data_IF_564766999110
#
_entry.id   IF_564766999110
#
_cell.length_a   1.000
_cell.length_b   1.000
_cell.length_c   1.000
_cell.angle_alpha   90.00
_cell.angle_beta   90.00
_cell.angle_gamma   90.00
#
_symmetry.space_group_name_H-M   'P 1'
#
loop_
_entity.id
_entity.type
_entity.pdbx_description
1 polymer ?
#
# COMPACT_ATOMS: atom_id res chain seq x y z
N UNK A 1 -27.23 -5.08 -13.03
CA UNK A 1 -25.79 -4.77 -12.22
C UNK A 1 -24.84 -4.02 -13.09
N UNK A 2 -24.08 -3.15 -12.52
CA UNK A 2 -22.45 -2.70 -13.81
C UNK A 2 -21.62 -4.18 -13.50
N UNK A 3 -21.53 -4.01 -14.71
CA UNK A 3 -20.39 -5.94 -15.43
C UNK A 3 -19.01 -4.91 -15.23
N UNK A 4 -18.60 -3.58 -15.02
CA UNK A 4 -17.47 -3.18 -15.57
C UNK A 4 -16.55 -3.62 -14.35
N UNK A 5 -15.12 -3.71 -14.87
CA UNK A 5 -14.39 -4.06 -13.92
C UNK A 5 -13.51 -3.20 -12.88
N UNK A 6 -13.33 -3.94 -11.52
CA UNK A 6 -12.73 -3.00 -10.78
C UNK A 6 -11.39 -2.71 -11.40
N UNK A 7 -10.93 -1.49 -10.69
CA UNK A 7 -9.21 -0.62 -11.39
C UNK A 7 -8.48 -1.15 -9.97
N UNK A 8 -7.45 -1.64 -9.92
CA UNK A 8 -6.19 -1.66 -8.60
C UNK A 8 -4.85 -1.01 -9.42
N UNK A 9 -5.14 0.03 -9.05
CA UNK A 9 -3.92 0.80 -8.93
C UNK A 9 -2.24 0.79 -7.80
N UNK A 10 -1.40 0.68 -8.29
CA UNK A 10 -0.14 0.55 -7.30
C UNK A 10 1.16 1.22 -8.23
N UNK A 11 1.95 1.72 -7.34
CA UNK A 11 3.19 2.41 -7.91
C UNK A 11 4.21 1.54 -8.75
N UNK A 12 4.25 0.11 -8.69
CA UNK A 12 5.11 -0.70 -8.92
C UNK A 12 3.93 -2.37 -8.98
N UNK A 13 4.52 -2.87 -8.43
CA UNK A 13 4.40 -4.46 -8.57
C UNK A 13 3.88 -5.03 -7.38
N UNK A 14 3.97 -4.63 -5.99
CA UNK A 14 3.40 -4.74 -4.47
C UNK A 14 2.00 -5.14 -4.67
N UNK A 15 1.37 -4.00 -5.03
CA UNK A 15 -0.31 -4.14 -5.03
C UNK A 15 -0.57 -5.45 -5.86
N UNK A 16 -0.13 -6.21 -6.69
CA UNK A 16 -0.72 -7.50 -6.64
C UNK A 16 -0.92 -8.42 -5.76
N UNK A 17 -0.24 -8.29 -4.73
CA UNK A 17 -0.93 -9.15 -3.75
C UNK A 17 -2.21 -8.46 -3.00
N UNK A 18 -2.60 -7.18 -3.00
CA UNK A 18 -3.85 -7.08 -2.34
C UNK A 18 -4.67 -7.28 -3.69
N UNK A 19 -4.42 -7.22 -5.17
CA UNK A 19 -5.22 -7.58 -5.63
C UNK A 19 -5.15 -9.49 -5.85
N UNK A 20 -4.88 -10.28 -5.38
CA UNK A 20 -4.52 -11.69 -5.17
C UNK A 20 -5.60 -11.82 -4.33
N UNK A 21 -6.01 -11.27 -2.77
CA UNK A 21 -7.07 -11.33 -1.64
C UNK A 21 -8.04 -10.45 -2.48
N UNK A 22 -8.10 -9.65 -3.12
CA UNK A 22 -9.89 -8.68 -4.15
C UNK A 22 -9.93 -10.49 -4.74
N UNK A 23 -9.42 -10.33 -5.57
CA UNK A 23 -10.15 -11.80 -6.62
C UNK A 23 -10.40 -13.18 -5.72
N UNK A 24 -9.98 -13.44 -4.72
CA UNK A 24 -10.57 -14.45 -3.62
C UNK A 24 -11.85 -14.15 -3.26
N UNK A 25 -11.99 -12.94 -2.67
CA UNK A 25 -13.00 -12.50 -1.83
C UNK A 25 -14.01 -12.30 -2.71
N UNK A 26 -13.87 -11.79 -4.19
CA UNK A 26 -14.86 -10.86 -5.20
C UNK A 26 -14.53 -11.71 -6.43
N UNK A 27 -15.28 -13.16 -5.85
CA UNK A 27 -14.10 -14.01 -7.33
C UNK A 27 -15.31 -13.82 -8.62
N UNK A 28 -16.47 -13.24 -8.65
CA UNK A 28 -17.40 -13.14 -9.77
C UNK A 28 -17.12 -11.41 -10.42
N UNK A 29 -16.18 -10.53 -9.83
CA UNK A 29 -15.68 -9.75 -9.89
C UNK A 29 -14.17 -9.74 -11.48
N UNK A 30 -14.21 -8.76 -11.98
CA UNK A 30 -13.68 -8.36 -13.22
C UNK A 30 -12.20 -7.67 -12.51
N UNK A 31 -10.98 -7.62 -12.62
CA UNK A 31 -10.10 -6.77 -12.30
C UNK A 31 -8.74 -6.14 -13.52
N UNK A 32 -8.74 -5.02 -13.19
CA UNK A 32 -7.79 -4.95 -14.11
C UNK A 32 -6.60 -3.94 -13.09
N UNK A 33 -5.32 -4.56 -13.56
CA UNK A 33 -4.24 -3.94 -12.64
C UNK A 33 -3.65 -3.17 -13.37
N UNK A 34 -3.17 -2.07 -12.40
CA UNK A 34 -1.98 -0.78 -13.30
C UNK A 34 -0.99 -0.72 -12.19
N UNK A 35 0.25 -0.73 -12.52
CA UNK A 35 1.00 -0.54 -11.58
C UNK A 35 1.96 0.07 -13.00
N UNK A 36 2.77 1.73 -11.85
CA UNK A 36 3.66 2.71 -12.55
C UNK A 36 4.92 2.30 -12.06
N UNK A 37 5.58 0.89 -13.00
CA UNK A 37 6.78 0.53 -12.55
C UNK A 37 7.68 1.74 -13.32
N UNK A 38 7.26 2.16 -14.32
CA UNK A 38 8.39 3.17 -14.76
C UNK A 38 8.72 4.68 -14.16
N UNK A 39 7.88 4.70 -13.21
CA UNK A 39 8.02 5.75 -12.05
C UNK A 39 8.31 5.44 -10.86
N UNK A 40 8.19 4.52 -9.96
CA UNK A 40 8.30 3.79 -9.17
C UNK A 40 10.01 4.10 -9.19
N UNK A 41 10.22 4.33 -7.62
CA UNK A 41 9.15 4.17 -6.34
C UNK A 41 8.68 5.70 -5.98
N UNK A 42 7.57 5.48 -5.98
CA UNK A 42 6.73 6.57 -5.32
C UNK A 42 7.45 7.46 -3.93
N UNK A 43 7.82 6.14 -2.65
CA UNK A 43 8.42 6.67 -1.62
C UNK A 43 9.34 7.86 -1.15
N UNK A 44 10.52 8.41 -2.37
CA UNK A 44 10.72 9.13 -2.81
C UNK A 44 10.64 10.00 -3.22
N UNK A 45 9.41 10.60 -3.61
CA UNK A 45 9.05 11.76 -4.19
C UNK A 45 8.11 12.68 -3.51
N UNK A 46 7.82 14.07 -4.30
CA UNK A 46 7.22 14.82 -3.18
C UNK A 46 5.65 14.68 -3.30
N UNK A 47 4.56 15.31 -2.83
CA UNK A 47 3.58 15.04 -2.20
C UNK A 47 2.84 15.14 -3.71
N UNK A 48 3.05 16.22 -4.36
CA UNK A 48 2.49 16.72 -5.16
C UNK A 48 2.67 16.09 -6.70
N UNK A 49 3.56 15.30 -6.90
CA UNK A 49 3.98 14.67 -8.05
C UNK A 49 3.41 13.32 -7.82
N UNK A 50 3.41 12.68 -6.08
CA UNK A 50 2.73 11.61 -6.11
C UNK A 50 1.00 11.42 -6.54
N UNK A 51 0.62 13.18 -5.92
CA UNK A 51 -0.87 13.19 -6.41
C UNK A 51 -0.83 13.55 -7.87
N UNK A 52 -0.36 14.14 -8.62
CA UNK A 52 -0.31 13.91 -9.98
C UNK A 52 -0.39 12.57 -10.50
N UNK A 53 1.08 11.82 -10.08
CA UNK A 53 1.26 9.88 -10.52
C UNK A 53 -0.12 9.41 -10.59
N UNK A 54 -1.10 9.77 -9.22
CA UNK A 54 -1.73 9.03 -9.17
C UNK A 54 -3.44 9.28 -9.56
N UNK A 55 -3.44 10.52 -9.75
CA UNK A 55 -4.30 11.05 -11.24
C UNK A 55 -4.25 10.38 -12.25
N UNK A 56 -3.42 10.50 -12.83
CA UNK A 56 -3.11 9.99 -14.40
C UNK A 56 -3.36 8.58 -14.19
N UNK A 57 -3.15 7.58 -12.99
CA UNK A 57 -2.98 5.96 -13.38
C UNK A 57 -4.22 5.87 -13.20
N UNK A 58 -5.84 6.95 -12.04
CA UNK A 58 -6.78 6.64 -11.78
C UNK A 58 -7.77 6.85 -13.33
N UNK A 59 -7.00 7.82 -13.94
CA UNK A 59 -7.85 8.15 -15.37
C UNK A 59 -7.31 7.74 -16.21
N UNK A 60 -6.00 6.65 -16.34
CA UNK A 60 -5.98 5.68 -17.08
C UNK A 60 -7.24 4.19 -17.24
N UNK A 61 -7.07 4.39 -15.80
CA UNK A 61 -8.19 2.95 -15.00
C UNK A 61 -9.33 2.97 -15.37
N UNK A 62 -9.49 4.74 -15.42
CA UNK A 62 -11.26 5.34 -15.68
C UNK A 62 -11.53 5.02 -17.27
N UNK A 63 -10.44 5.33 -17.94
CA UNK A 63 -10.67 5.00 -19.44
C UNK A 63 -10.71 3.75 -20.00
N UNK A 64 -10.78 2.99 -18.81
CA UNK A 64 -10.88 1.68 -19.06
C UNK A 64 -12.54 1.02 -18.88
N UNK A 65 -12.94 2.15 -18.51
CA UNK A 65 -13.99 1.39 -18.10
C UNK A 65 -14.65 1.36 -16.58
N UNK A 66 -13.55 1.40 -15.71
CA UNK A 66 -13.58 1.08 -14.54
C UNK A 66 -15.03 1.59 -13.95
N UNK A 67 -15.27 0.38 -12.73
CA UNK A 67 -16.82 0.92 -11.86
C UNK A 67 -16.46 1.68 -10.56
N UNK A 68 -15.32 1.65 -9.92
CA UNK A 68 -14.69 1.64 -8.58
C UNK A 68 -12.96 1.50 -9.11
N UNK A 69 -11.97 2.39 -8.07
CA UNK A 69 -10.30 2.39 -8.48
C UNK A 69 -9.98 1.81 -6.96
N UNK A 70 -9.15 1.01 -6.85
CA UNK A 70 -8.67 0.47 -5.62
C UNK A 70 -7.19 1.45 -5.91
N UNK A 71 -6.84 2.17 -4.82
CA UNK A 71 -4.89 2.44 -4.90
C UNK A 71 -4.72 1.64 -3.78
N UNK A 72 -3.91 0.51 -3.96
CA UNK A 72 -3.25 -0.48 -3.13
C UNK A 72 -2.00 -0.31 -2.84
N UNK A 73 -1.51 1.10 -3.49
CA UNK A 73 -0.43 1.61 -3.05
C UNK A 73 -0.37 2.71 -1.64
N UNK A 74 0.30 2.03 -0.68
CA UNK A 74 0.17 2.59 0.93
C UNK A 74 1.32 4.00 0.60
N UNK A 75 1.74 4.36 0.01
CA UNK A 75 2.19 5.34 -0.48
C UNK A 75 1.22 6.92 -0.90
N UNK A 76 0.65 5.84 -2.37
CA UNK A 76 -0.18 6.85 -2.98
C UNK A 76 -1.73 7.41 -2.02
N UNK A 77 -2.02 6.07 -1.48
CA UNK A 77 -3.12 6.28 -0.32
C UNK A 77 -3.20 7.21 0.43
N UNK A 78 -1.90 7.63 1.17
CA UNK A 78 -1.54 8.12 2.40
C UNK A 78 -1.02 9.31 2.45
N UNK A 79 -0.86 9.56 0.95
CA UNK A 79 -0.85 10.82 0.35
C UNK A 79 -1.71 11.44 -0.60
N UNK A 80 -2.15 11.05 -1.59
CA UNK A 80 -3.18 11.57 -2.11
C UNK A 80 -4.35 10.79 -2.60
N UNK A 81 -4.84 10.13 -1.50
CA UNK A 81 -6.07 9.27 -1.24
C UNK A 81 -7.10 10.71 -1.46
N UNK A 82 -7.16 11.35 -0.33
CA UNK A 82 -7.77 12.71 0.26
C UNK A 82 -7.85 13.69 -0.77
N UNK A 83 -7.15 13.98 -2.13
CA UNK A 83 -7.03 15.00 -3.01
C UNK A 83 -7.71 13.97 -4.00
N UNK A 84 -7.78 13.06 -4.11
CA UNK A 84 -8.36 12.61 -5.68
C UNK A 84 -9.26 11.67 -5.50
N UNK A 85 -10.08 11.64 -4.16
CA UNK A 85 -11.47 10.52 -4.17
C UNK A 85 -12.65 10.92 -4.69
N UNK A 86 -12.78 12.52 -4.51
CA UNK A 86 -13.83 13.25 -4.91
C UNK A 86 -14.18 13.68 -6.00
N UNK A 87 -12.59 13.67 -7.03
CA UNK A 87 -12.66 14.37 -8.46
C UNK A 87 -13.27 13.59 -9.24
N UNK A 88 -13.24 12.33 -9.49
CA UNK A 88 -14.23 11.21 -10.16
C UNK A 88 -15.73 10.66 -9.64
N UNK A 89 -16.34 10.87 -10.99
CA UNK A 89 -17.70 10.46 -10.84
C UNK A 89 -18.05 8.61 -10.39
N UNK A 90 -16.85 8.03 -9.74
CA UNK A 90 -16.81 6.49 -9.42
C UNK A 90 -16.27 6.80 -8.27
N UNK A 91 -16.29 5.43 -7.29
CA UNK A 91 -15.63 5.24 -5.89
C UNK A 91 -14.21 5.50 -6.04
N UNK A 92 -13.48 5.57 -5.24
CA UNK A 92 -11.79 5.50 -5.39
C UNK A 92 -11.74 5.33 -3.20
N UNK A 93 -11.03 4.34 -3.59
CA UNK A 93 -10.77 3.78 -1.82
C UNK A 93 -9.46 3.44 -2.12
N UNK A 94 -8.78 3.53 -0.94
CA UNK A 94 -7.70 3.57 -0.49
C UNK A 94 -7.15 2.26 1.14
N UNK A 95 -5.94 1.32 0.85
CA UNK A 95 -5.39 0.71 1.56
C UNK A 95 -5.64 1.17 3.07
N UNK A 96 -5.77 1.68 3.97
CA UNK A 96 -5.56 2.61 5.01
C UNK A 96 -6.82 2.54 5.59
N UNK A 97 -8.16 2.87 5.21
CA UNK A 97 -9.15 3.01 6.10
C UNK A 97 -9.61 1.36 6.62
N UNK A 98 -9.99 0.76 5.48
CA UNK A 98 -9.97 -1.08 5.85
C UNK A 98 -9.21 -1.46 6.67
N UNK A 99 -7.68 -1.67 6.47
CA UNK A 99 -6.44 -1.53 7.33
C UNK A 99 -7.13 -1.33 8.87
N UNK A 100 -7.85 -0.23 9.01
CA UNK A 100 -7.49 0.70 10.30
C UNK A 100 -8.52 -0.15 11.20
N UNK A 101 -9.83 -0.43 10.28
CA UNK A 101 -11.28 -0.83 10.73
C UNK A 101 -11.12 -2.30 11.15
N UNK A 102 -10.11 -3.23 10.57
CA UNK A 102 -9.69 -4.75 10.96
C UNK A 102 -9.27 -4.61 12.04
N UNK A 103 -8.14 -3.33 12.29
CA UNK A 103 -7.38 -3.26 13.48
C UNK A 103 -8.13 -2.86 14.67
N UNK A 104 -8.88 -2.03 14.30
CA UNK A 104 -10.02 -1.85 15.79
C UNK A 104 -10.94 -2.78 16.00
N UNK A 105 -11.26 -3.94 15.06
CA UNK A 105 -11.64 -5.04 15.74
C UNK A 105 -11.33 -5.85 16.47
N UNK A 106 -9.36 -6.16 16.45
CA UNK A 106 -8.57 -7.36 17.00
C UNK A 106 -8.76 -6.12 18.56
N UNK A 107 -9.17 -5.02 19.02
CA UNK A 107 -8.56 -4.51 19.94
C UNK A 107 -7.44 -4.27 20.55
N UNK A 108 -6.51 -4.25 19.27
CA UNK A 108 -4.95 -3.92 19.54
C UNK A 108 -4.42 -2.23 19.88
N UNK A 109 -3.77 -1.84 20.69
CA UNK A 109 -3.15 -0.64 20.78
C UNK A 109 -2.14 -0.37 20.85
N UNK A 110 -1.31 -1.41 20.86
CA UNK A 110 0.16 -1.12 20.77
C UNK A 110 0.42 -1.40 19.06
N UNK A 111 0.83 -0.47 18.27
CA UNK A 111 0.78 -0.80 16.76
C UNK A 111 1.99 0.22 16.46
N UNK A 112 2.66 -1.29 15.48
CA UNK A 112 3.91 -0.87 14.96
C UNK A 112 3.62 -0.44 13.08
N UNK A 113 4.05 0.28 12.56
CA UNK A 113 4.13 0.87 11.63
C UNK A 113 5.42 0.68 10.36
N UNK A 114 5.67 -0.03 9.50
CA UNK A 114 6.90 0.07 8.91
C UNK A 114 6.45 0.39 7.47
N UNK A 115 7.03 1.21 6.60
CA UNK A 115 6.72 2.07 4.89
C UNK A 115 7.56 2.68 4.81
N UNK A 116 7.56 3.43 3.64
CA UNK A 116 8.44 4.26 2.69
C UNK A 116 8.20 5.38 3.63
N UNK A 117 9.47 6.21 3.34
CA UNK A 117 9.98 7.51 4.06
C UNK A 117 8.63 8.31 3.50
N UNK A 118 8.76 8.49 2.39
CA UNK A 118 7.47 9.24 1.99
C UNK A 118 5.85 8.91 2.68
N UNK A 119 5.60 7.63 2.82
CA UNK A 119 4.28 7.33 3.86
C UNK A 119 4.58 7.66 5.27
N UNK A 120 5.79 7.35 5.42
CA UNK A 120 5.82 7.62 7.38
C UNK A 120 5.51 9.16 7.64
N UNK A 121 6.88 9.72 6.10
CA UNK A 121 6.45 11.81 6.30
C UNK A 121 4.95 12.31 6.59
N UNK A 122 4.10 11.62 5.42
CA UNK A 122 2.74 12.06 5.48
C UNK A 122 1.63 11.88 6.88
N UNK A 123 2.48 11.04 7.76
CA UNK A 123 1.38 10.52 9.39
C UNK A 123 0.30 9.79 8.86
N UNK A 124 -0.07 9.75 7.82
CA UNK A 124 -1.43 8.99 6.81
C UNK A 124 -1.68 7.71 8.12
N UNK A 125 -0.89 6.86 8.22
CA UNK A 125 -1.27 5.84 8.92
C UNK A 125 -1.64 6.30 10.31
N UNK A 126 -0.75 6.83 10.91
CA UNK A 126 -0.57 7.17 12.67
C UNK A 126 -1.89 8.01 12.61
N UNK A 127 -2.01 9.39 12.01
CA UNK A 127 -3.38 9.91 11.82
C UNK A 127 -4.62 9.00 12.00
N UNK A 128 -4.68 8.17 10.94
CA UNK A 128 -5.81 7.40 10.19
C UNK A 128 -6.05 6.26 11.87
N UNK A 129 -5.00 5.94 12.21
CA UNK A 129 -4.92 5.09 13.68
C UNK A 129 -5.66 5.47 14.85
N UNK A 130 -4.83 6.75 15.34
CA UNK A 130 -5.31 7.73 16.43
C UNK A 130 -6.52 8.08 16.32
N UNK A 131 -7.53 8.53 15.41
CA UNK A 131 -8.60 9.17 15.06
C UNK A 131 -9.72 7.66 15.11
N UNK A 132 -9.13 6.75 14.49
CA UNK A 132 -10.04 5.55 14.74
C UNK A 132 -10.30 4.84 15.95
N UNK A 133 -9.16 4.32 17.03
CA UNK A 133 -8.76 3.92 18.34
C UNK A 133 -8.42 4.70 18.91
N UNK A 134 -9.09 4.51 19.97
CA UNK A 134 -8.69 5.44 21.61
C UNK A 134 -7.95 4.69 22.07
N UNK A 135 -6.78 5.59 22.94
CA UNK A 135 -5.75 5.49 23.36
C UNK A 135 -4.49 4.36 22.37
N UNK A 136 -4.91 4.30 21.22
CA UNK A 136 -3.94 3.81 20.47
C UNK A 136 -2.48 4.83 20.41
N UNK A 137 -1.59 3.71 20.24
CA UNK A 137 0.09 4.30 20.51
C UNK A 137 0.56 3.37 19.73
N UNK A 138 1.49 4.24 18.65
CA UNK A 138 1.57 3.97 16.86
C UNK A 138 2.97 4.85 16.64
N UNK A 139 3.66 3.42 16.69
CA UNK A 139 5.39 3.57 16.13
C UNK A 139 5.57 3.32 14.93
N UNK A 140 6.05 4.11 14.02
CA UNK A 140 5.88 4.48 13.05
C UNK A 140 7.61 4.39 12.47
N UNK A 141 8.35 3.68 11.51
CA UNK A 141 9.41 3.44 11.15
C UNK A 141 9.67 3.47 9.61
N UNK A 142 10.64 4.36 9.20
CA UNK A 142 10.75 3.96 7.70
C UNK A 142 12.05 3.18 7.01
N UNK A 143 11.53 2.32 6.61
CA UNK A 143 12.28 1.22 5.47
C UNK A 143 12.56 1.62 4.41
N UNK A 144 13.15 2.16 4.04
CA UNK A 144 13.39 2.71 2.56
C UNK A 144 14.71 1.58 1.56
N UNK A 145 14.91 1.02 2.41
CA UNK A 145 16.04 -0.35 1.97
C UNK A 145 15.18 -1.81 1.46
N UNK A 146 13.76 -1.68 2.32
CA UNK A 146 13.29 -3.25 2.16
C UNK A 146 12.72 -3.61 0.68
N UNK A 147 11.89 -2.29 0.11
CA UNK A 147 11.44 -2.52 -0.91
C UNK A 147 12.32 -2.04 -2.52
N UNK A 148 13.71 -1.81 -2.49
CA UNK A 148 14.87 -2.04 -3.32
C UNK A 148 15.55 -3.36 -3.02
N UNK A 149 15.57 -3.64 -2.21
CA UNK A 149 16.38 -5.16 -1.92
C UNK A 149 15.48 -6.25 -2.42
N UNK A 150 13.95 -6.54 -2.52
CA UNK A 150 12.93 -7.14 -2.20
C UNK A 150 12.51 -7.29 -4.46
N UNK A 151 12.86 -5.62 -5.00
CA UNK A 151 13.07 -5.37 -6.58
C UNK A 151 14.44 -6.45 -7.03
N UNK A 152 15.78 -6.47 -6.16
CA UNK A 152 16.96 -6.98 -6.67
C UNK A 152 17.25 -8.50 -6.52
N UNK A 153 15.78 -8.65 -5.63
CA UNK A 153 16.26 -10.01 -4.97
C UNK A 153 17.02 -10.34 -3.86
N UNK A 154 17.00 -9.70 -2.76
CA UNK A 154 17.85 -9.66 -2.01
C UNK A 154 16.93 -10.31 -0.84
N UNK A 155 16.07 -11.14 -1.15
CA UNK A 155 15.24 -11.08 -0.54
C UNK A 155 15.15 -12.62 0.82
N UNK A 156 15.99 -12.91 0.23
CA UNK A 156 16.71 -14.11 1.15
C UNK A 156 18.20 -14.56 1.15
N UNK A 157 18.86 -13.78 2.27
CA UNK A 157 19.88 -13.72 2.74
C UNK A 157 20.35 -12.88 3.86
N UNK A 158 21.79 -13.09 3.93
CA UNK A 158 22.06 -12.09 5.35
C UNK A 158 21.94 -11.12 5.60
N UNK A 159 21.98 -10.05 4.30
CA UNK A 159 22.28 -8.40 4.34
C UNK A 159 20.56 -8.65 4.27
N UNK A 160 19.33 -8.90 4.03
CA UNK A 160 17.96 -8.72 4.25
C UNK A 160 17.55 -8.90 5.61
N UNK A 161 17.95 -10.19 5.93
CA UNK A 161 18.04 -10.22 7.83
C UNK A 161 19.02 -9.28 8.50
N UNK A 162 19.48 -8.94 8.16
CA UNK A 162 20.21 -7.59 8.95
C UNK A 162 19.99 -6.02 9.07
N UNK A 163 19.27 -5.75 7.59
CA UNK A 163 17.95 -4.45 7.07
C UNK A 163 16.92 -5.12 8.52
N UNK A 164 16.06 -5.71 8.19
CA UNK A 164 14.94 -6.11 8.97
C UNK A 164 15.37 -5.95 10.37
N UNK A 165 16.46 -6.55 11.08
CA UNK A 165 16.48 -6.90 12.61
C UNK A 165 16.76 -5.26 12.95
N UNK A 166 17.85 -4.06 12.45
CA UNK A 166 17.89 -3.28 12.34
C UNK A 166 16.58 -2.35 12.64
N UNK A 167 16.03 -2.33 11.39
CA UNK A 167 14.73 -1.40 11.22
C UNK A 167 13.28 -1.99 12.32
N UNK A 168 13.36 -2.94 12.53
CA UNK A 168 12.99 -3.55 13.91
C UNK A 168 13.06 -3.34 15.58
N UNK A 169 14.41 -3.14 15.53
CA UNK A 169 14.90 -2.88 16.56
C UNK A 169 14.54 -2.00 17.38
N UNK A 170 14.39 -0.90 16.68
CA UNK A 170 14.02 0.39 17.84
C UNK A 170 12.59 0.27 18.31
N UNK A 171 11.28 -0.75 17.64
CA UNK A 171 10.05 -1.02 18.23
C UNK A 171 10.32 -0.78 19.72
N UNK A 172 8.88 -1.17 20.35
CA UNK A 172 9.26 -1.31 21.84
C UNK A 172 7.52 -1.55 22.29
N UNK A 173 7.31 -2.83 22.70
CA UNK A 173 5.86 -3.46 23.04
C UNK A 173 4.88 -3.49 22.17
N UNK A 174 5.28 -3.45 21.21
CA UNK A 174 3.82 -3.71 19.82
C UNK A 174 3.31 -5.16 19.92
N UNK A 175 1.81 -4.95 19.57
CA UNK A 175 1.13 -6.03 19.56
C UNK A 175 0.50 -6.32 18.48
N UNK A 176 1.17 -5.17 17.67
CA UNK A 176 0.50 -5.50 16.05
C UNK A 176 1.65 -4.81 15.05
N UNK A 177 1.76 -5.18 14.09
CA UNK A 177 2.83 -4.90 13.13
C UNK A 177 2.07 -4.57 11.46
N UNK A 178 2.04 -3.37 11.19
CA UNK A 178 1.44 -2.82 10.05
C UNK A 178 2.74 -2.98 8.78
N UNK A 179 2.48 -3.57 8.25
CA UNK A 179 3.65 -3.55 6.63
C UNK A 179 2.60 -3.15 5.81
N UNK A 180 3.06 -1.63 5.45
CA UNK A 180 2.85 -0.86 4.26
C UNK A 180 3.61 -1.01 3.18
N UNK A 181 4.01 -2.04 2.96
CA UNK A 181 5.95 -2.45 2.08
C UNK A 181 4.74 -3.73 1.37
N UNK A 182 4.26 -3.19 0.36
CA UNK A 182 3.33 -5.20 -0.40
C UNK A 182 4.47 -6.18 -0.75
N UNK A 183 5.85 -5.91 -0.84
CA UNK A 183 6.25 -6.85 -1.06
C UNK A 183 6.54 -8.62 -0.23
N UNK A 184 5.67 -9.05 -0.47
CA UNK A 184 5.32 -10.36 0.31
C UNK A 184 5.95 -11.32 -0.55
N UNK A 185 7.11 -12.60 -0.31
CA UNK A 185 7.07 -13.74 -0.70
C UNK A 185 6.53 -14.22 -1.21
N UNK A 186 5.91 -15.25 -2.39
CA UNK A 186 6.80 -15.03 -3.37
C UNK A 186 6.81 -13.33 -4.33
N UNK A 187 7.89 -12.87 -4.50
CA UNK A 187 7.29 -12.27 -5.89
C UNK A 187 7.24 -12.34 -7.36
N UNK A 188 6.50 -11.83 -7.85
CA UNK A 188 6.28 -11.85 -9.27
C UNK A 188 6.87 -12.27 -10.02
N UNK A 189 8.19 -12.21 -9.86
CA UNK A 189 9.39 -12.69 -10.55
C UNK A 189 9.50 -14.11 -10.13
N UNK A 190 9.49 -14.53 -9.30
CA UNK A 190 9.44 -16.25 -8.79
C UNK A 190 8.53 -17.14 -9.49
N UNK A 191 7.89 -16.85 -10.22
CA UNK A 191 6.75 -17.86 -11.10
C UNK A 191 7.03 -17.29 -12.52
N UNK A 192 7.87 -16.54 -12.96
CA UNK A 192 8.75 -16.43 -14.40
C UNK A 192 10.04 -17.32 -14.60
N UNK A 193 9.41 -18.32 -14.56
CA UNK A 193 10.92 -19.13 -15.63
C UNK A 193 9.97 -19.68 -16.50
N UNK A 194 10.76 -19.67 -17.56
CA UNK A 194 10.94 -19.64 -19.19
C UNK A 194 9.91 -20.47 -19.58
#
# INVERSE_FOLDING_TARGET
MNNNAIGVFDSGVGGMTVLKELMKTLPNENFVYFGDTKRFPYGSKSKESIIELTKNGIEFLISKGMKLVVIACGTATSQALEEVKDLYNIPIVGVITPTVNYIKETGKKQIGVIATAGTIRSKGWENAIINAIDDANVQSIACPLLAPMVEEGWNDNKIAELAINEYLQPFNKIDLLIFCLLYTSPSPRDGATS
#
